data_IF_568441015296
#
_entry.id   IF_568441015296
#
_cell.length_a   1.000
_cell.length_b   1.000
_cell.length_c   1.000
_cell.angle_alpha   90.00
_cell.angle_beta   90.00
_cell.angle_gamma   90.00
#
_symmetry.space_group_name_H-M   'P 1'
#
loop_
_entity.id
_entity.type
_entity.pdbx_description
1 polymer ?
#
# COMPACT_ATOMS: atom_id res chain seq x y z
N UNK A 1 24.35 11.08 29.44
CA UNK A 1 23.22 12.15 29.51
C UNK A 1 22.51 12.01 30.10
N UNK A 2 21.07 11.04 29.86
CA UNK A 2 20.01 11.01 30.86
C UNK A 2 20.12 10.87 32.28
N UNK A 3 21.49 10.16 32.41
CA UNK A 3 21.47 10.28 34.06
C UNK A 3 21.92 11.31 35.38
N UNK A 4 22.55 12.27 34.10
CA UNK A 4 23.41 13.64 34.95
C UNK A 4 21.75 14.76 34.57
N UNK A 5 20.89 14.31 33.92
CA UNK A 5 19.96 15.31 33.72
C UNK A 5 18.44 14.66 35.14
N UNK A 6 18.76 13.76 35.90
CA UNK A 6 17.98 12.99 36.33
C UNK A 6 18.63 13.50 37.86
N UNK A 7 20.02 13.35 38.16
CA UNK A 7 20.75 13.88 39.25
C UNK A 7 20.43 15.34 39.37
N UNK A 8 20.39 16.32 38.38
CA UNK A 8 20.50 17.37 38.23
C UNK A 8 18.95 17.81 39.27
N UNK A 9 17.89 17.58 38.53
CA UNK A 9 16.92 17.54 38.60
C UNK A 9 16.53 17.69 40.37
N UNK A 10 17.01 15.98 40.39
CA UNK A 10 16.87 15.83 42.24
C UNK A 10 17.50 17.37 42.76
N UNK A 11 18.88 17.39 42.52
CA UNK A 11 19.25 18.46 43.65
C UNK A 11 18.89 19.77 43.48
N UNK A 12 18.56 19.81 42.15
CA UNK A 12 17.83 21.31 42.24
C UNK A 12 16.21 21.36 43.06
N UNK A 13 15.72 19.88 43.52
CA UNK A 13 14.29 20.06 44.01
C UNK A 13 14.47 19.51 45.75
N UNK A 14 15.55 19.63 45.87
CA UNK A 14 16.70 19.82 47.16
C UNK A 14 16.55 20.73 47.88
N UNK A 15 17.51 21.85 46.85
CA UNK A 15 17.71 22.84 47.15
C UNK A 15 16.67 24.09 47.33
N UNK A 16 16.06 24.06 46.51
CA UNK A 16 14.78 24.89 46.78
C UNK A 16 13.62 24.58 47.56
N UNK A 17 13.98 23.30 47.94
CA UNK A 17 12.69 22.60 49.40
C UNK A 17 13.67 22.78 50.43
N UNK A 18 15.16 23.11 50.72
CA UNK A 18 15.67 23.99 51.40
C UNK A 18 15.47 25.39 51.90
N UNK A 19 15.68 26.07 50.51
CA UNK A 19 15.29 27.59 50.42
C UNK A 19 13.76 28.08 50.56
N UNK A 20 13.05 27.37 50.62
CA UNK A 20 11.43 27.24 50.60
C UNK A 20 10.94 27.18 52.07
N UNK A 21 11.83 25.74 52.78
CA UNK A 21 11.92 25.65 54.22
C UNK A 21 12.51 26.64 55.34
N UNK A 22 13.04 27.84 54.50
CA UNK A 22 13.94 28.73 55.52
C UNK A 22 12.61 29.87 55.46
N UNK A 23 12.01 29.91 54.86
CA UNK A 23 10.97 31.53 54.84
C UNK A 23 9.85 30.84 55.31
N UNK A 24 9.53 29.28 55.69
CA UNK A 24 8.09 28.48 56.26
C UNK A 24 8.16 28.19 57.86
N UNK A 25 7.08 28.61 58.86
CA UNK A 25 7.10 28.29 60.07
C UNK A 25 7.32 26.99 60.45
N UNK A 26 7.56 25.59 59.30
CA UNK A 26 7.87 24.54 59.36
C UNK A 26 9.15 24.38 60.01
N UNK A 27 10.32 25.16 59.88
CA UNK A 27 11.40 24.97 59.39
C UNK A 27 11.99 24.41 58.26
N UNK A 28 13.53 24.85 58.32
CA UNK A 28 14.70 24.26 57.36
C UNK A 28 14.24 22.46 56.59
N UNK A 29 14.64 22.22 58.14
CA UNK A 29 14.46 20.21 57.88
C UNK A 29 13.01 20.08 56.99
N UNK A 30 11.97 20.49 57.75
CA UNK A 30 10.81 20.06 56.91
C UNK A 30 10.64 20.35 55.52
N UNK A 31 11.08 21.35 55.33
CA UNK A 31 11.74 22.03 53.30
C UNK A 31 12.37 20.75 53.01
N UNK A 32 13.68 20.57 53.56
CA UNK A 32 14.45 19.88 53.22
C UNK A 32 13.98 18.34 52.46
N UNK A 33 12.83 17.89 53.84
CA UNK A 33 12.29 16.48 53.45
C UNK A 33 11.12 16.40 52.62
N UNK A 34 10.73 17.32 51.84
CA UNK A 34 9.98 17.72 51.37
C UNK A 34 10.51 17.58 50.42
N UNK A 35 11.55 18.49 49.69
CA UNK A 35 12.51 18.95 48.62
C UNK A 35 12.86 17.50 48.43
N UNK A 36 13.55 16.92 48.74
CA UNK A 36 13.88 15.23 48.81
C UNK A 36 13.01 14.49 48.39
N UNK A 37 11.42 14.39 49.02
CA UNK A 37 10.45 13.62 48.53
C UNK A 37 10.35 13.99 46.86
N UNK A 38 9.71 15.33 46.99
CA UNK A 38 9.25 15.88 45.53
C UNK A 38 10.53 15.33 44.02
N UNK A 39 11.63 15.40 44.58
CA UNK A 39 13.00 15.36 44.19
C UNK A 39 12.92 13.72 43.58
N UNK A 40 12.63 12.82 44.45
CA UNK A 40 12.47 11.64 44.48
C UNK A 40 11.14 10.93 43.74
N UNK A 41 10.00 11.75 43.68
CA UNK A 41 8.91 11.52 43.08
C UNK A 41 9.08 11.91 41.62
N UNK A 42 9.78 13.26 41.09
CA UNK A 42 9.85 13.70 40.16
C UNK A 42 10.86 12.32 39.01
N UNK A 43 11.76 12.02 40.00
CA UNK A 43 13.14 11.22 39.24
C UNK A 43 12.17 9.82 38.89
N UNK A 44 11.71 9.25 39.41
CA UNK A 44 10.08 7.95 39.69
C UNK A 44 9.56 7.94 38.38
N UNK A 45 8.65 9.13 38.71
CA UNK A 45 7.69 9.41 37.38
C UNK A 45 8.44 9.93 35.71
N UNK A 46 9.29 10.93 36.04
CA UNK A 46 10.54 10.47 34.45
C UNK A 46 10.96 8.88 33.69
N UNK A 47 10.99 8.47 34.72
CA UNK A 47 11.69 6.85 34.89
C UNK A 47 10.28 6.30 34.04
N UNK A 48 9.03 6.39 34.35
CA UNK A 48 8.00 5.74 34.49
C UNK A 48 7.35 6.00 32.90
N UNK A 49 7.12 7.76 32.88
CA UNK A 49 7.11 8.54 31.28
C UNK A 49 8.08 7.94 30.29
N UNK A 50 9.40 7.90 30.98
CA UNK A 50 10.11 7.64 29.98
C UNK A 50 10.09 6.43 29.18
N UNK A 51 9.09 5.42 29.37
CA UNK A 51 9.40 4.29 28.84
C UNK A 51 7.96 4.12 27.96
N UNK A 52 7.20 5.20 28.31
CA UNK A 52 5.75 4.92 27.63
C UNK A 52 6.10 5.85 26.21
N UNK A 53 4.95 5.10 25.46
CA UNK A 53 4.67 5.22 24.30
C UNK A 53 4.06 6.32 24.09
N UNK A 54 4.41 7.69 23.06
CA UNK A 54 3.79 9.16 22.48
C UNK A 54 2.32 9.03 22.92
N UNK A 55 1.90 7.82 21.71
CA UNK A 55 -0.05 7.62 21.98
C UNK A 55 -0.53 7.27 23.70
N UNK A 56 0.58 6.16 24.25
CA UNK A 56 -0.28 6.16 25.94
C UNK A 56 0.34 7.44 26.74
N UNK A 57 1.52 8.48 26.24
CA UNK A 57 1.15 9.95 26.91
C UNK A 57 0.10 10.64 26.65
N UNK A 58 -0.10 10.57 25.25
CA UNK A 58 -1.56 11.60 25.27
C UNK A 58 -2.86 11.19 25.44
N UNK A 59 -2.91 9.69 25.43
CA UNK A 59 -4.30 8.91 25.88
C UNK A 59 -4.18 9.46 27.41
N UNK A 60 -3.27 9.05 28.15
CA UNK A 60 -3.16 9.47 29.88
C UNK A 60 -3.38 10.90 30.19
N UNK A 61 -3.39 11.71 29.35
CA UNK A 61 -3.57 13.25 29.13
C UNK A 61 -4.80 13.15 29.04
N UNK A 62 -5.14 12.44 28.16
CA UNK A 62 -6.86 13.13 28.04
C UNK A 62 -7.87 11.92 28.88
N UNK A 63 -7.29 11.32 29.15
CA UNK A 63 -7.80 10.38 30.61
C UNK A 63 -7.97 11.02 31.67
N UNK A 64 -6.77 12.00 32.47
CA UNK A 64 -6.83 12.61 33.25
C UNK A 64 -7.84 14.08 33.33
N UNK A 65 -7.30 14.31 31.87
CA UNK A 65 -8.49 15.82 31.27
C UNK A 65 -9.80 14.97 31.27
N UNK A 66 -10.83 14.36 30.74
CA UNK A 66 -11.64 13.72 30.90
C UNK A 66 -12.68 13.55 32.29
N UNK A 67 -11.49 12.47 32.47
CA UNK A 67 -11.96 12.13 34.71
C UNK A 67 -12.03 13.21 35.13
N UNK A 68 -11.05 14.49 35.00
CA UNK A 68 -11.57 15.25 36.07
C UNK A 68 -12.68 16.31 35.49
N UNK A 69 -13.52 16.15 34.07
CA UNK A 69 -14.75 17.46 34.05
C UNK A 69 -15.43 16.18 34.72
N UNK A 70 -15.50 14.48 34.66
CA UNK A 70 -16.43 13.53 34.97
C UNK A 70 -16.79 14.16 36.63
N UNK A 71 -14.82 14.46 37.50
CA UNK A 71 -15.13 14.58 38.85
C UNK A 71 -16.02 16.39 39.45
N UNK A 72 -15.87 16.62 38.11
CA UNK A 72 -16.84 18.29 38.13
C UNK A 72 -18.00 17.62 38.27
N UNK A 73 -18.84 16.82 38.05
CA UNK A 73 -20.22 16.58 37.75
C UNK A 73 -20.45 16.18 38.88
N UNK A 74 -18.98 15.50 39.95
CA UNK A 74 -19.82 15.04 41.38
C UNK A 74 -19.01 16.45 42.18
N UNK A 75 -19.60 17.21 42.42
CA UNK A 75 -18.89 18.38 43.46
C UNK A 75 -19.73 18.70 44.61
N UNK A 76 -21.36 17.98 44.09
CA UNK A 76 -22.28 19.17 45.01
C UNK A 76 -22.52 17.79 46.04
N UNK A 77 -22.24 16.28 45.91
CA UNK A 77 -22.57 14.95 45.80
C UNK A 77 -22.09 14.94 47.38
N UNK A 78 -21.05 14.81 47.39
CA UNK A 78 -20.06 14.75 48.80
C UNK A 78 -19.45 15.67 49.44
N UNK A 79 -19.55 15.62 51.17
CA UNK A 79 -18.38 16.21 51.72
C UNK A 79 -17.28 16.41 51.67
N UNK A 80 -16.72 17.41 51.64
CA UNK A 80 -15.67 18.07 51.01
C UNK A 80 -14.11 16.82 51.39
N UNK A 81 -13.73 16.19 52.23
CA UNK A 81 -13.43 15.04 52.57
C UNK A 81 -13.12 13.81 52.11
N UNK A 82 -14.29 13.28 51.15
CA UNK A 82 -15.07 12.65 50.40
C UNK A 82 -14.77 12.56 48.96
N UNK A 83 -15.00 14.53 48.49
CA UNK A 83 -14.79 15.06 47.17
C UNK A 83 -13.36 14.61 47.13
N UNK A 84 -12.22 14.74 47.90
CA UNK A 84 -11.07 14.87 47.87
C UNK A 84 -10.47 13.81 47.28
N UNK A 85 -10.61 12.85 48.36
CA UNK A 85 -10.35 11.18 47.51
C UNK A 85 -11.24 10.66 46.55
N UNK A 86 -12.47 10.92 46.07
CA UNK A 86 -13.17 10.97 44.53
C UNK A 86 -12.61 11.63 43.82
N UNK A 87 -11.50 12.90 43.83
CA UNK A 87 -10.94 13.47 42.48
C UNK A 87 -9.89 12.65 42.58
N UNK A 88 -9.35 12.35 43.53
CA UNK A 88 -7.49 11.44 43.39
C UNK A 88 -7.89 10.00 42.64
N UNK A 89 -8.80 9.83 42.70
CA UNK A 89 -9.48 7.96 42.60
C UNK A 89 -9.58 8.36 40.77
N UNK A 90 -10.52 8.92 40.88
CA UNK A 90 -11.12 9.48 39.32
C UNK A 90 -9.71 9.78 38.55
N UNK A 91 -9.19 10.74 39.18
CA UNK A 91 -7.80 11.03 38.35
C UNK A 91 -6.71 10.19 38.07
N UNK A 92 -6.46 9.13 38.70
CA UNK A 92 -6.21 8.16 38.60
C UNK A 92 -5.76 7.01 37.54
N UNK A 93 -7.76 6.62 37.82
CA UNK A 93 -8.23 6.18 37.20
C UNK A 93 -8.20 6.60 35.98
N UNK A 94 -8.26 7.89 35.42
CA UNK A 94 -8.21 8.08 34.18
C UNK A 94 -6.77 8.35 33.39
N UNK A 95 -6.06 8.61 34.27
CA UNK A 95 -4.49 8.07 33.54
C UNK A 95 -4.74 6.79 33.41
N UNK A 96 -4.79 5.86 33.93
CA UNK A 96 -4.64 4.77 33.86
C UNK A 96 -5.25 4.15 32.73
N UNK A 97 -6.52 4.09 32.66
CA UNK A 97 -7.50 3.86 31.40
C UNK A 97 -6.64 4.93 30.26
N UNK A 98 -6.39 6.09 30.40
CA UNK A 98 -6.00 6.70 29.27
C UNK A 98 -4.78 6.31 28.56
N UNK A 99 -4.01 5.60 29.37
CA UNK A 99 -2.21 5.02 28.73
C UNK A 99 -2.79 3.53 28.14
N UNK A 100 -3.74 3.07 29.11
CA UNK A 100 -4.08 1.92 28.02
C UNK A 100 -4.58 1.46 27.05
N UNK A 101 -5.38 2.70 27.01
CA UNK A 101 -6.29 3.14 25.17
C UNK A 101 -5.68 3.74 24.55
N UNK A 102 -4.59 4.61 25.26
CA UNK A 102 -4.18 5.63 24.26
C UNK A 102 -3.21 4.57 22.46
N UNK A 103 -2.78 3.82 22.86
CA UNK A 103 -2.31 3.02 21.39
C UNK A 103 -3.77 2.36 20.78
N UNK A 104 -4.60 2.62 20.94
CA UNK A 104 -6.16 1.97 20.66
C UNK A 104 -6.54 2.86 19.73
N UNK A 105 -6.15 4.42 20.59
CA UNK A 105 -6.56 5.48 19.86
C UNK A 105 -5.81 6.08 18.61
N UNK A 106 -4.73 5.50 18.43
CA UNK A 106 -3.59 5.68 17.21
C UNK A 106 -4.04 4.78 16.26
N UNK A 107 -4.77 3.40 16.38
CA UNK A 107 -5.02 2.60 15.46
C UNK A 107 -6.41 2.69 14.88
N UNK A 108 -7.49 3.84 15.77
CA UNK A 108 -8.19 4.31 14.86
C UNK A 108 -8.38 5.17 14.28
N UNK A 109 -7.27 6.19 14.43
CA UNK A 109 -7.04 7.69 13.46
C UNK A 109 -6.22 6.67 12.36
N UNK A 110 -5.76 5.51 12.47
CA UNK A 110 -4.37 5.44 11.15
C UNK A 110 -5.51 4.63 10.42
N UNK A 111 -6.26 4.20 10.62
CA UNK A 111 -7.62 3.42 9.57
C UNK A 111 -8.47 4.81 8.67
N UNK A 112 -7.66 5.82 8.67
CA UNK A 112 -7.81 6.95 8.14
C UNK A 112 -7.01 7.39 6.56
N UNK A 113 -5.78 6.50 6.92
CA UNK A 113 -4.64 6.59 5.48
C UNK A 113 -5.46 5.53 5.31
N UNK A 114 -5.75 6.03 3.88
CA UNK A 114 -6.20 5.09 2.40
C UNK A 114 -4.75 4.09 2.29
N UNK A 115 -4.41 3.19 2.79
CA UNK A 115 -3.48 2.02 2.34
C UNK A 115 -4.00 1.85 1.39
N UNK A 116 -3.35 2.00 0.27
CA UNK A 116 -3.51 1.62 -1.11
C UNK A 116 -3.65 0.03 -1.14
N UNK A 117 -4.59 -0.60 -2.05
CA UNK A 117 -5.09 -1.78 -1.79
C UNK A 117 -3.86 -2.44 -2.32
N UNK A 118 -3.38 -3.34 -1.73
CA UNK A 118 -2.08 -4.45 -1.96
C UNK A 118 -2.69 -4.77 -3.44
N UNK A 119 -1.41 -5.69 -4.13
CA UNK A 119 -1.38 -5.70 -5.00
C UNK A 119 -0.74 -7.54 -5.25
N UNK A 120 -1.14 -8.16 -5.47
CA UNK A 120 -0.68 -9.79 -5.38
C UNK A 120 -0.09 -10.42 -6.71
N UNK A 121 1.06 -10.10 -7.04
CA UNK A 121 1.69 -10.55 -8.29
C UNK A 121 1.10 -12.62 -8.19
N UNK A 122 0.67 -12.71 -9.42
CA UNK A 122 1.03 -13.85 -9.98
C UNK A 122 2.17 -14.38 -10.84
N UNK A 123 2.87 -15.41 -10.88
CA UNK A 123 3.83 -16.26 -12.03
C UNK A 123 3.39 -15.85 -13.35
N UNK A 124 2.31 -15.79 -14.07
CA UNK A 124 2.11 -15.34 -15.75
C UNK A 124 2.64 -13.89 -16.08
N UNK A 125 1.89 -12.73 -14.90
CA UNK A 125 2.55 -11.54 -14.91
C UNK A 125 3.93 -11.11 -14.50
N UNK A 126 4.62 -11.89 -13.81
CA UNK A 126 6.45 -12.12 -13.58
C UNK A 126 7.18 -12.21 -14.72
N UNK A 127 6.84 -13.42 -15.54
CA UNK A 127 7.12 -14.24 -16.58
C UNK A 127 7.29 -13.46 -17.87
N UNK A 128 6.08 -12.58 -17.97
CA UNK A 128 5.86 -11.81 -19.26
C UNK A 128 6.74 -10.52 -19.40
N UNK A 129 7.13 -10.18 -17.61
CA UNK A 129 7.92 -8.86 -17.52
C UNK A 129 7.16 -7.26 -17.97
N UNK A 130 6.09 -7.27 -18.16
CA UNK A 130 5.57 -5.51 -18.61
C UNK A 130 5.07 -5.12 -17.41
N UNK A 131 4.59 -5.79 -16.63
CA UNK A 131 4.56 -5.69 -15.14
C UNK A 131 5.48 -4.49 -14.47
N UNK A 132 6.81 -5.34 -14.57
CA UNK A 132 7.58 -4.33 -14.42
C UNK A 132 8.35 -2.46 -14.77
N UNK A 133 7.67 -2.78 -16.35
CA UNK A 133 7.53 -1.46 -16.93
C UNK A 133 6.87 -0.64 -16.32
N UNK A 134 5.67 -1.29 -16.10
CA UNK A 134 4.29 -0.43 -15.71
C UNK A 134 4.92 -0.06 -13.99
N UNK A 135 5.26 -0.77 -13.40
CA UNK A 135 5.46 -0.30 -12.13
C UNK A 135 6.77 0.46 -11.80
N UNK A 136 7.38 0.98 -12.77
CA UNK A 136 8.45 1.99 -13.11
C UNK A 136 7.99 2.96 -13.21
N UNK A 137 6.88 2.95 -13.85
CA UNK A 137 5.85 4.51 -14.29
C UNK A 137 5.79 5.08 -13.09
N UNK A 138 5.13 4.43 -12.55
CA UNK A 138 4.42 4.93 -10.87
C UNK A 138 2.66 4.65 -11.27
N UNK A 139 2.40 4.25 -12.12
CA UNK A 139 0.54 3.55 -12.28
C UNK A 139 0.58 2.76 -11.27
N UNK A 140 0.89 1.92 -10.70
CA UNK A 140 0.50 1.22 -9.33
C UNK A 140 0.88 1.91 -8.50
N UNK A 141 0.20 1.79 -7.67
CA UNK A 141 -0.62 2.00 -6.56
C UNK A 141 0.23 1.20 -5.19
N UNK A 142 0.06 1.30 -4.27
CA UNK A 142 0.01 0.60 -3.18
C UNK A 142 1.45 -0.67 -2.68
N UNK A 143 1.31 -1.79 -2.46
CA UNK A 143 2.55 -2.69 -1.91
C UNK A 143 1.85 -3.41 -3.19
N UNK A 144 3.27 -4.28 -3.86
CA UNK A 144 3.27 -5.17 -4.46
C UNK A 144 3.42 -6.64 -3.61
N UNK A 145 2.59 -7.49 -3.53
CA UNK A 145 3.03 -8.82 -2.76
C UNK A 145 3.45 -10.21 -3.74
N UNK A 146 4.48 -10.50 -3.64
CA UNK A 146 5.21 -11.59 -4.02
C UNK A 146 5.01 -12.78 -3.24
N UNK A 147 3.81 -13.53 -3.31
CA UNK A 147 3.68 -14.99 -2.24
C UNK A 147 5.07 -15.34 -2.50
N UNK A 148 5.79 -16.33 -1.48
CA UNK A 148 6.75 -17.62 -1.91
C UNK A 148 6.28 -18.50 -2.91
N UNK A 149 4.99 -18.82 -2.73
CA UNK A 149 4.65 -20.14 -3.71
C UNK A 149 4.77 -20.06 -5.01
N UNK A 150 4.49 -18.70 -5.32
CA UNK A 150 4.80 -17.84 -6.87
C UNK A 150 6.57 -18.34 -6.90
N UNK A 151 6.87 -17.22 -6.00
CA UNK A 151 8.55 -17.84 -6.18
C UNK A 151 9.32 -19.03 -6.47
N UNK A 152 8.54 -20.06 -5.74
CA UNK A 152 9.07 -21.29 -6.09
C UNK A 152 8.35 -21.90 -7.01
N UNK A 153 7.18 -21.70 -8.18
CA UNK A 153 6.98 -21.78 -8.82
C UNK A 153 7.48 -21.50 -10.09
N UNK A 154 8.17 -20.13 -10.24
CA UNK A 154 9.29 -19.25 -11.42
C UNK A 154 10.56 -20.56 -11.24
N UNK A 155 11.10 -20.75 -9.84
CA UNK A 155 12.12 -21.52 -9.69
C UNK A 155 12.24 -22.95 -9.93
N UNK A 156 10.79 -23.47 -10.06
CA UNK A 156 10.67 -24.81 -10.59
C UNK A 156 10.92 -24.36 -12.15
N UNK A 157 10.07 -23.83 -12.63
CA UNK A 157 9.94 -23.39 -14.04
C UNK A 157 11.79 -23.30 -14.78
N UNK A 158 12.29 -22.59 -14.26
CA UNK A 158 13.79 -22.37 -14.80
C UNK A 158 14.46 -23.29 -14.29
N UNK A 159 14.19 -24.53 -13.44
CA UNK A 159 14.92 -25.86 -13.24
C UNK A 159 14.33 -27.02 -14.05
N UNK A 160 13.38 -26.45 -14.93
CA UNK A 160 12.80 -27.58 -15.91
C UNK A 160 13.71 -28.10 -17.00
N UNK A 161 13.93 -29.32 -17.71
CA UNK A 161 14.95 -29.80 -18.40
C UNK A 161 13.77 -29.17 -19.99
N UNK A 162 12.90 -28.57 -20.18
CA UNK A 162 12.85 -27.73 -21.36
C UNK A 162 13.70 -26.41 -21.77
N UNK A 163 13.94 -26.43 -22.64
CA UNK A 163 15.08 -25.36 -22.71
C UNK A 163 14.08 -23.71 -23.03
N UNK A 164 13.19 -23.64 -23.06
CA UNK A 164 11.93 -22.81 -23.70
C UNK A 164 11.43 -21.92 -22.15
N UNK A 165 11.14 -23.25 -21.35
CA UNK A 165 10.77 -22.99 -20.19
C UNK A 165 11.40 -22.62 -19.29
N UNK A 166 12.89 -23.63 -19.10
CA UNK A 166 14.07 -22.87 -18.73
C UNK A 166 14.49 -21.18 -18.36
N UNK A 167 14.42 -20.83 -20.31
CA UNK A 167 14.58 -19.76 -20.29
C UNK A 167 13.64 -18.36 -19.66
N UNK A 168 12.33 -18.95 -20.03
CA UNK A 168 10.76 -17.91 -19.53
C UNK A 168 11.15 -18.01 -17.40
N UNK A 169 11.23 -19.23 -17.30
CA UNK A 169 11.62 -19.07 -15.63
C UNK A 169 12.69 -18.50 -14.99
N UNK A 170 13.98 -18.53 -15.62
CA UNK A 170 15.28 -17.51 -15.87
C UNK A 170 14.67 -15.89 -15.88
N UNK A 171 14.26 -15.31 -16.92
CA UNK A 171 13.80 -14.15 -17.33
C UNK A 171 12.73 -13.62 -16.30
N UNK A 172 11.53 -14.81 -15.92
CA UNK A 172 11.17 -14.53 -14.42
C UNK A 172 11.86 -14.14 -13.23
N UNK A 173 12.96 -14.90 -12.88
CA UNK A 173 13.76 -14.39 -11.35
C UNK A 173 14.29 -13.34 -11.80
N UNK A 174 14.78 -12.75 -13.31
CA UNK A 174 15.50 -11.60 -13.39
C UNK A 174 14.65 -10.66 -13.36
N UNK A 175 13.14 -10.55 -13.33
CA UNK A 175 12.02 -9.50 -13.80
C UNK A 175 12.08 -9.30 -12.33
N UNK A 176 12.06 -10.29 -11.02
CA UNK A 176 11.57 -10.17 -9.78
C UNK A 176 12.80 -9.14 -9.22
N UNK A 177 14.21 -9.62 -9.34
CA UNK A 177 15.28 -8.51 -9.20
C UNK A 177 14.90 -7.03 -9.50
N UNK A 178 14.74 -7.09 -10.94
CA UNK A 178 14.11 -5.84 -11.46
C UNK A 178 13.38 -5.09 -10.46
N UNK A 179 11.89 -5.26 -10.26
CA UNK A 179 10.64 -5.24 -9.50
C UNK A 179 11.54 -5.02 -8.05
N UNK A 180 12.25 -5.68 -7.39
CA UNK A 180 12.80 -5.00 -6.12
C UNK A 180 13.31 -4.04 -6.17
N UNK A 181 14.56 -3.94 -7.01
CA UNK A 181 15.45 -2.59 -7.08
C UNK A 181 14.79 -1.00 -7.49
N UNK A 182 13.61 -1.13 -8.75
CA UNK A 182 13.55 -0.09 -9.76
C UNK A 182 12.16 -0.05 -9.70
N UNK A 183 11.22 -0.30 -9.02
CA UNK A 183 9.89 -0.87 -8.31
C UNK A 183 9.88 0.79 -7.81
N UNK A 184 8.68 1.55 -8.35
CA UNK A 184 8.27 2.77 -7.54
C UNK A 184 7.57 2.60 -6.05
N UNK A 185 6.56 1.28 -6.72
CA UNK A 185 6.03 0.83 -5.48
C UNK A 185 6.56 -0.24 -4.46
N UNK A 186 6.47 -0.21 -3.36
CA UNK A 186 7.23 -1.03 -2.22
C UNK A 186 6.67 -2.66 -2.28
N UNK A 187 7.55 -3.15 -2.82
CA UNK A 187 7.61 -4.82 -3.26
C UNK A 187 7.65 -5.49 -1.87
N UNK A 188 6.87 -6.13 -1.48
CA UNK A 188 7.32 -7.42 -0.23
C UNK A 188 7.05 -8.47 -0.84
N UNK A 189 8.22 -9.73 -0.30
CA UNK A 189 7.83 -10.90 -0.62
C UNK A 189 6.65 -11.49 0.93
N UNK A 190 6.02 -12.50 0.86
CA UNK A 190 5.18 -12.86 1.98
C UNK A 190 5.90 -14.48 1.43
N UNK A 191 5.56 -14.76 3.06
CA UNK A 191 5.42 -16.35 3.26
C UNK A 191 4.44 -17.00 3.71
N UNK A 192 3.41 -16.40 3.79
CA UNK A 192 1.86 -16.94 3.74
C UNK A 192 1.75 -17.94 2.94
N UNK A 193 1.48 -19.40 2.97
CA UNK A 193 0.89 -20.79 2.48
C UNK A 193 -0.39 -21.25 3.16
N UNK A 194 -0.62 -21.56 2.42
CA UNK A 194 -2.77 -22.15 1.90
C UNK A 194 -1.95 -23.67 1.95
N UNK A 195 -1.62 -24.57 2.61
CA UNK A 195 -1.22 -26.29 2.87
C UNK A 195 -2.04 -27.33 2.07
N UNK A 196 -3.49 -26.84 2.39
CA UNK A 196 -4.67 -27.70 2.33
C UNK A 196 -5.15 -26.99 0.75
N UNK A 197 -4.43 -26.27 -0.26
CA UNK A 197 -4.93 -25.30 -0.98
C UNK A 197 -3.50 -26.56 -2.09
N UNK A 198 -4.41 -26.97 -3.18
CA UNK A 198 -2.83 -27.49 -3.70
C UNK A 198 -2.65 -26.48 -5.06
N UNK A 199 -4.12 -25.95 -5.78
CA UNK A 199 -4.04 -25.13 -7.00
C UNK A 199 -3.56 -24.00 -6.12
N UNK A 200 -2.11 -23.18 -6.99
CA UNK A 200 -1.58 -21.78 -7.11
C UNK A 200 -2.62 -20.83 -7.14
N UNK A 201 -3.44 -20.96 -8.11
CA UNK A 201 -4.90 -19.57 -8.44
C UNK A 201 -5.56 -19.65 -7.63
N UNK A 202 -5.77 -20.74 -6.76
CA UNK A 202 -6.84 -21.05 -5.68
C UNK A 202 -5.77 -20.41 -4.21
N UNK A 203 -4.77 -20.64 -3.86
CA UNK A 203 -3.76 -19.85 -2.98
C UNK A 203 -3.72 -18.28 -3.02
N UNK A 204 -3.76 -17.54 -4.41
CA UNK A 204 -3.96 -16.25 -5.08
C UNK A 204 -5.14 -15.89 -4.44
N UNK A 205 -6.42 -16.40 -4.98
CA UNK A 205 -7.46 -16.08 -4.90
C UNK A 205 -7.72 -15.73 -3.20
N UNK A 206 -7.37 -16.93 -2.33
CA UNK A 206 -7.42 -16.67 -0.70
C UNK A 206 -6.70 -15.92 0.20
N UNK A 207 -5.23 -15.70 -0.76
CA UNK A 207 -4.41 -14.78 -0.41
C UNK A 207 -5.20 -13.21 -0.40
N UNK A 208 -5.48 -12.61 -1.43
CA UNK A 208 -5.95 -11.53 -1.98
C UNK A 208 -7.63 -11.55 -1.37
N UNK A 209 -8.80 -12.50 -1.41
CA UNK A 209 -9.49 -12.22 -0.22
C UNK A 209 -9.00 -11.90 1.65
N UNK A 210 -8.05 -12.82 1.88
CA UNK A 210 -7.49 -12.34 3.19
C UNK A 210 -6.46 -11.08 3.38
N UNK A 211 -6.12 -10.05 2.71
CA UNK A 211 -5.37 -9.35 2.47
C UNK A 211 -6.27 -8.37 1.72
N UNK A 212 -7.78 -8.60 1.75
CA UNK A 212 -8.53 -7.53 0.47
C UNK A 212 -7.71 -6.69 -0.44
N UNK A 213 -6.91 -7.39 -1.19
CA UNK A 213 -6.19 -7.05 -2.01
C UNK A 213 -6.12 -7.57 -3.58
N UNK A 214 -5.99 -6.69 -4.78
CA UNK A 214 -6.06 -7.36 -6.03
C UNK A 214 -5.01 -8.07 -6.90
N UNK A 215 -5.41 -8.94 -7.40
CA UNK A 215 -4.58 -9.37 -8.19
C UNK A 215 -4.11 -9.17 -9.56
N UNK A 216 -2.64 -9.23 -9.96
CA UNK A 216 -2.24 -8.77 -10.84
C UNK A 216 -1.54 -10.40 -11.86
N UNK A 217 -2.68 -10.82 -12.91
CA UNK A 217 -2.24 -11.94 -13.60
C UNK A 217 -2.40 -11.42 -15.37
N UNK A 218 -1.57 -12.69 -15.78
CA UNK A 218 -2.20 -12.23 -17.33
C UNK A 218 -3.08 -13.40 -18.04
N UNK A 219 -3.22 -14.46 -16.69
CA UNK A 219 -4.10 -15.55 -16.70
C UNK A 219 -5.55 -15.37 -16.93
N UNK A 220 -6.27 -15.61 -18.53
CA UNK A 220 -7.47 -15.40 -18.69
C UNK A 220 -8.86 -16.13 -17.83
N UNK A 221 -8.23 -17.67 -17.33
CA UNK A 221 -8.74 -18.40 -16.17
C UNK A 221 -9.22 -17.77 -15.00
N UNK A 222 -7.74 -17.73 -14.43
CA UNK A 222 -7.07 -17.10 -13.03
C UNK A 222 -8.40 -15.54 -12.96
N UNK A 223 -8.56 -14.67 -13.92
CA UNK A 223 -9.09 -13.79 -14.34
C UNK A 223 -10.81 -13.69 -13.94
N UNK A 224 -11.38 -15.20 -14.49
CA UNK A 224 -12.87 -15.30 -14.65
C UNK A 224 -13.08 -16.13 -13.07
N UNK A 225 -12.60 -16.62 -12.39
CA UNK A 225 -12.65 -17.54 -11.64
C UNK A 225 -12.50 -16.42 -10.12
N UNK A 226 -11.50 -15.59 -10.21
CA UNK A 226 -11.22 -14.55 -9.41
C UNK A 226 -12.33 -13.08 -9.42
N UNK A 227 -13.00 -13.46 -10.16
CA UNK A 227 -14.46 -12.59 -10.14
C UNK A 227 -15.21 -13.11 -9.78
N UNK A 228 -15.47 -14.58 -9.64
CA UNK A 228 -16.65 -15.17 -9.00
C UNK A 228 -16.41 -15.23 -7.81
N UNK A 229 -15.33 -14.70 -6.94
CA UNK A 229 -14.97 -14.98 -5.57
C UNK A 229 -14.69 -13.24 -4.82
N UNK A 230 -15.47 -12.75 -6.20
CA UNK A 230 -15.44 -11.16 -5.65
C UNK A 230 -14.16 -10.58 -5.74
N UNK A 231 -13.24 -10.99 -6.23
CA UNK A 231 -11.49 -10.78 -6.09
C UNK A 231 -11.29 -9.78 -7.50
N UNK A 232 -11.07 -8.63 -6.95
CA UNK A 232 -10.40 -7.41 -8.05
C UNK A 232 -9.74 -8.39 -9.22
N UNK A 233 -9.42 -8.23 -10.67
CA UNK A 233 -8.25 -8.44 -10.71
C UNK A 233 -7.59 -7.35 -11.87
N UNK A 234 -6.09 -7.46 -11.93
CA UNK A 234 -5.84 -6.16 -12.69
C UNK A 234 -4.77 -7.03 -13.65
N UNK A 235 -5.58 -7.54 -14.95
CA UNK A 235 -4.85 -7.94 -16.13
C UNK A 235 -3.85 -7.38 -17.44
N UNK A 236 -2.68 -7.66 -16.99
CA UNK A 236 -1.68 -6.71 -18.17
C UNK A 236 -1.87 -6.68 -19.36
N UNK A 237 -2.30 -8.10 -19.98
CA UNK A 237 -3.63 -8.23 -21.36
C UNK A 237 -4.38 -7.23 -21.58
N UNK A 238 -5.54 -6.75 -21.21
CA UNK A 238 -6.17 -6.16 -20.74
C UNK A 238 -5.58 -4.60 -20.81
N UNK A 239 -4.96 -4.19 -19.96
CA UNK A 239 -4.33 -3.02 -19.61
C UNK A 239 -3.77 -2.74 -21.58
N UNK A 240 -2.65 -3.64 -21.95
CA UNK A 240 -2.04 -3.07 -23.22
C UNK A 240 -3.01 -2.87 -24.28
N UNK A 241 -3.97 -3.85 -24.48
CA UNK A 241 -5.30 -3.33 -24.91
C UNK A 241 -5.66 -1.93 -25.30
N UNK A 242 -6.38 -1.67 -23.80
CA UNK A 242 -6.81 -0.16 -23.68
C UNK A 242 -6.13 0.94 -23.66
N UNK A 243 -4.17 0.83 -23.66
CA UNK A 243 -3.44 1.72 -24.12
C UNK A 243 -3.06 1.97 -25.85
N UNK A 244 -3.80 0.99 -26.41
CA UNK A 244 -3.50 0.96 -27.84
C UNK A 244 -3.62 2.23 -28.58
N UNK A 245 -3.19 2.98 -29.13
CA UNK A 245 -3.70 4.22 -30.28
C UNK A 245 -5.36 4.45 -30.43
N UNK A 246 -6.11 5.30 -30.10
CA UNK A 246 -7.48 5.47 -31.03
C UNK A 246 -6.91 6.17 -32.03
N UNK A 247 -7.19 5.02 -33.36
CA UNK A 247 -7.50 5.89 -34.37
C UNK A 247 -8.73 6.02 -34.52
N UNK A 248 -9.14 7.70 -35.11
CA UNK A 248 -10.61 8.42 -35.55
C UNK A 248 -10.56 8.18 -37.26
N UNK A 249 -12.33 8.23 -37.58
CA UNK A 249 -12.02 8.35 -38.57
C UNK A 249 -11.63 10.22 -39.27
N UNK A 250 -10.77 10.53 -40.24
CA UNK A 250 -10.15 11.61 -40.33
C UNK A 250 -8.91 11.80 -40.44
N UNK A 251 -8.45 10.63 -39.95
CA UNK A 251 -7.01 10.93 -39.29
C UNK A 251 -6.14 10.47 -40.18
N UNK A 252 -4.82 11.05 -40.87
CA UNK A 252 -3.66 10.41 -41.64
C UNK A 252 -2.87 9.54 -41.12
N UNK A 253 -2.87 8.11 -41.68
CA UNK A 253 -1.76 7.15 -41.37
C UNK A 253 -1.17 6.70 -42.39
N UNK A 254 0.20 6.26 -42.00
CA UNK A 254 1.30 5.72 -43.13
C UNK A 254 1.09 4.48 -43.16
N UNK A 255 0.46 3.71 -43.93
CA UNK A 255 0.65 2.46 -44.01
C UNK A 255 1.41 1.36 -45.15
N UNK A 256 2.03 0.49 -45.20
CA UNK A 256 2.51 -0.46 -46.17
C UNK A 256 1.28 -1.44 -46.80
N UNK A 257 1.01 -1.28 -47.93
CA UNK A 257 -0.02 -2.55 -48.47
C UNK A 257 0.61 -4.09 -48.56
N UNK A 258 0.95 -4.47 -48.11
CA UNK A 258 1.39 -5.82 -48.53
C UNK A 258 0.51 -6.67 -49.37
N UNK A 259 -0.62 -6.95 -49.48
CA UNK A 259 -1.55 -7.97 -50.03
C UNK A 259 -2.67 -7.44 -50.45
N UNK A 260 -3.92 -8.11 -51.43
CA UNK A 260 -4.63 -7.97 -51.77
C UNK A 260 -6.05 -8.02 -50.63
N UNK A 261 -6.76 -7.62 -50.60
CA UNK A 261 -7.75 -7.84 -49.34
C UNK A 261 -9.35 -8.42 -49.96
N UNK A 262 -10.10 -8.54 -49.38
CA UNK A 262 -11.23 -9.13 -49.34
C UNK A 262 -12.09 -8.73 -50.78
N UNK A 263 -12.02 -7.51 -51.02
CA UNK A 263 -13.20 -7.30 -52.50
C UNK A 263 -11.60 -6.60 -53.22
N UNK A 264 -12.13 -7.21 -54.99
CA UNK A 264 -11.12 -7.40 -55.78
C UNK A 264 -10.41 -5.65 -55.71
N UNK A 265 -10.77 -4.09 -55.61
CA UNK A 265 -9.91 -2.94 -55.13
C UNK A 265 -9.42 -3.25 -53.80
N UNK A 266 -9.63 -3.53 -52.93
CA UNK A 266 -8.91 -3.39 -51.81
C UNK A 266 -7.31 -3.77 -51.57
N UNK A 267 -6.07 -3.03 -50.49
CA UNK A 267 -5.47 -3.68 -49.88
C UNK A 267 -5.23 -3.61 -48.69
N UNK A 268 -4.62 -4.50 -48.74
CA UNK A 268 -4.52 -4.95 -46.52
C UNK A 268 -2.74 -4.62 -45.99
N UNK A 269 -3.12 -3.66 -45.34
CA UNK A 269 -2.12 -3.60 -44.39
C UNK A 269 -1.89 -4.05 -42.92
N UNK A 270 -1.13 -3.93 -41.80
CA UNK A 270 -1.12 -3.97 -40.38
C UNK A 270 -0.30 -2.68 -39.97
N UNK A 271 -0.53 -2.44 -39.00
CA UNK A 271 0.14 -1.87 -38.08
C UNK A 271 1.18 -2.00 -37.17
N UNK A 272 2.26 -1.78 -37.09
CA UNK A 272 3.24 -2.28 -35.92
C UNK A 272 2.40 -3.00 -34.82
N UNK A 273 1.11 -2.68 -34.47
CA UNK A 273 0.35 -3.24 -33.29
C UNK A 273 -0.60 -4.80 -33.56
N UNK A 274 0.05 -4.70 -35.30
CA UNK A 274 -0.86 -5.93 -35.51
C UNK A 274 -2.39 -5.42 -36.21
N UNK A 275 -2.82 -4.21 -35.65
CA UNK A 275 -4.16 -3.88 -36.37
C UNK A 275 -4.03 -4.42 -37.89
N UNK A 276 -5.48 -4.49 -38.51
CA UNK A 276 -5.20 -4.73 -40.33
C UNK A 276 -5.96 -3.44 -40.30
N UNK A 277 -5.53 -2.79 -41.39
CA UNK A 277 -6.10 -1.57 -42.13
C UNK A 277 -6.36 -2.25 -43.28
N UNK A 278 -7.72 -1.68 -43.75
CA UNK A 278 -7.79 -2.07 -45.15
C UNK A 278 -7.99 -0.86 -45.80
N UNK A 279 -7.11 -0.60 -46.66
CA UNK A 279 -6.71 0.69 -48.01
C UNK A 279 -7.78 -0.03 -48.84
N UNK A 280 -9.12 1.45 -49.46
CA UNK A 280 -9.74 1.33 -50.60
C UNK A 280 -9.14 1.50 -51.97
N UNK A 281 -9.27 1.28 -53.04
CA UNK A 281 -8.63 0.89 -54.06
C UNK A 281 -6.80 0.87 -53.75
N UNK A 282 -6.71 0.21 -52.67
CA UNK A 282 -4.98 -0.15 -52.40
C UNK A 282 -4.86 -1.23 -53.13
N UNK A 283 -5.06 -1.94 -54.06
CA UNK A 283 -4.96 -3.13 -54.99
C UNK A 283 -3.66 -2.50 -55.66
N UNK A 284 -3.68 -1.82 -56.17
CA UNK A 284 -2.72 -0.90 -57.32
C UNK A 284 -1.81 -0.63 -56.23
N UNK A 285 -1.63 -0.27 -55.08
CA UNK A 285 -0.46 0.12 -54.36
C UNK A 285 0.14 -1.29 -53.68
N UNK A 286 -0.30 -2.48 -53.47
CA UNK A 286 0.62 -2.86 -53.36
C UNK A 286 2.15 -3.19 -53.35
N UNK A 287 2.99 -3.61 -52.11
CA UNK A 287 4.41 -3.18 -52.22
C UNK A 287 5.04 -1.67 -51.45
N UNK A 288 4.05 -0.53 -51.75
CA UNK A 288 3.87 0.69 -51.40
C UNK A 288 3.67 1.21 -50.52
N UNK A 289 4.00 2.20 -49.40
CA UNK A 289 3.84 2.65 -48.87
C UNK A 289 3.13 4.07 -48.63
N UNK A 290 1.70 3.94 -48.31
CA UNK A 290 0.88 5.23 -48.78
C UNK A 290 0.23 5.89 -47.55
N UNK A 291 0.20 7.15 -47.88
CA UNK A 291 -0.76 7.85 -46.47
C UNK A 291 -1.92 7.76 -47.24
N UNK A 292 -2.65 7.42 -45.87
CA UNK A 292 -4.24 7.38 -46.01
C UNK A 292 -4.94 7.93 -45.67
N UNK A 293 -6.12 8.17 -45.39
CA UNK A 293 -7.14 8.99 -44.20
C UNK A 293 -8.21 8.03 -44.26
N UNK A 294 -8.28 7.83 -42.85
CA UNK A 294 -8.88 7.06 -42.18
C UNK A 294 -10.48 7.76 -42.10
N UNK A 295 -11.59 6.46 -42.95
CA UNK A 295 -12.54 6.73 -43.44
C UNK A 295 -14.25 6.07 -41.69
N UNK A 296 -13.41 4.85 -41.78
CA UNK A 296 -14.03 4.51 -40.55
C UNK A 296 -13.35 3.11 -40.19
N UNK A 297 -13.44 2.53 -38.58
CA UNK A 297 -12.89 1.95 -37.65
C UNK A 297 -13.62 0.92 -37.00
N UNK A 298 -13.76 -0.85 -37.25
CA UNK A 298 -14.98 -1.55 -36.60
C UNK A 298 -14.34 -2.60 -35.66
N UNK A 299 -14.96 -2.54 -34.95
CA UNK A 299 -14.42 -3.29 -33.78
C UNK A 299 -15.22 -4.79 -34.24
N UNK A 300 -14.11 -5.86 -34.26
CA UNK A 300 -14.85 -7.14 -34.23
C UNK A 300 -14.16 -8.46 -33.07
N UNK A 301 -14.60 -9.18 -32.53
CA UNK A 301 -14.47 -9.91 -31.97
C UNK A 301 -12.84 -10.48 -31.43
N UNK A 302 -12.35 -10.51 -32.80
CA UNK A 302 -10.51 -10.48 -33.01
C UNK A 302 -9.88 -9.92 -33.29
N UNK A 303 -9.84 -8.71 -32.87
CA UNK A 303 -9.49 -7.06 -32.97
C UNK A 303 -10.15 -6.34 -33.62
N UNK A 304 -9.67 -5.03 -34.06
CA UNK A 304 -9.43 -3.96 -34.81
C UNK A 304 -9.69 -4.12 -35.80
N UNK A 305 -10.21 -3.14 -36.83
CA UNK A 305 -10.03 -3.37 -38.32
C UNK A 305 -10.23 -1.80 -38.88
N UNK A 306 -9.02 -1.26 -39.40
CA UNK A 306 -9.31 0.41 -40.03
C UNK A 306 -9.78 0.17 -41.96
N UNK A 307 -10.40 1.14 -41.65
CA UNK A 307 -10.60 1.25 -43.24
C UNK A 307 -10.54 2.48 -43.51
N UNK A 308 -9.65 3.05 -44.59
CA UNK A 308 -9.11 4.23 -44.71
C UNK A 308 -9.19 4.21 -46.70
N UNK A 309 -8.62 4.89 -47.27
CA UNK A 309 -9.19 5.60 -48.66
C UNK A 309 -7.41 6.26 -49.03
N UNK A 310 -6.39 6.06 -50.01
CA UNK A 310 -5.45 6.86 -50.04
C UNK A 310 -5.45 8.41 -50.08
N UNK A 311 -4.72 9.13 -49.32
CA UNK A 311 -4.59 10.62 -49.56
C UNK A 311 -4.40 11.61 -50.78
N UNK A 312 -5.20 11.54 -51.42
CA UNK A 312 -4.94 12.26 -52.76
C UNK A 312 -4.26 13.88 -52.39
#
# INVERSE_FOLDING_TARGET
MRGIFYVFLFVLSALIGLFVGSFSSLGWLFGSFLGIGFGAFGVGLGHLLSKMSLPSLLGGIGGVLSFWVLAKAFEGLCPDWIRFFLHLTLLVMGAIVGTRKGPEFKAFFKKGEVLATPKILDTSAIIDGRIADICETGFIEGSLLIPQFVLKEIQYIADLPDPVRRSRGRRGLDILSRLQKHSKAPVRIIEEDYPEIKEVDLKLIELARRKGGKIITNDYNLNKIAKLHGIDVLNVNELSQALRPVVLPGESLRIQVLKEGKEPEQGVGYLEDGTMVVVEDGKKLIGQEVEITVTSVLQTPSGRIIFGREKG
#
